data_IF_596179442937
#
_entry.id   IF_596179442937
#
_cell.length_a   1.000
_cell.length_b   1.000
_cell.length_c   1.000
_cell.angle_alpha   90.00
_cell.angle_beta   90.00
_cell.angle_gamma   90.00
#
_symmetry.space_group_name_H-M   'P 1'
#
loop_
_entity.id
_entity.type
_entity.pdbx_description
1 polymer ?
#
# COMPACT_ATOMS: atom_id res chain seq x y z
N UNK A 1 -5.48 -7.10 10.94
CA UNK A 1 -4.85 -6.07 10.73
C UNK A 1 -4.58 -5.25 11.13
N UNK A 2 -3.36 -4.76 10.88
CA UNK A 2 -3.36 -3.31 12.56
C UNK A 2 -3.69 -2.30 10.84
N UNK A 3 -3.59 -1.44 11.50
CA UNK A 3 -4.14 0.22 10.59
C UNK A 3 -3.10 0.16 9.17
N UNK A 4 -2.32 0.32 9.42
CA UNK A 4 -0.93 0.24 8.21
C UNK A 4 -1.42 -0.50 7.06
N UNK A 5 -1.67 -2.07 7.67
CA UNK A 5 -1.80 -2.86 6.66
C UNK A 5 -3.36 -3.25 5.59
N UNK A 6 -4.10 -2.38 6.45
CA UNK A 6 -5.09 -2.55 5.95
C UNK A 6 -5.63 -1.20 5.08
N UNK A 7 -4.82 -0.33 5.33
CA UNK A 7 -4.54 1.35 4.42
C UNK A 7 -4.16 0.58 3.01
N UNK A 8 -2.76 -0.02 3.25
CA UNK A 8 -2.16 -1.03 1.96
C UNK A 8 -3.08 -1.63 1.05
N UNK A 9 -4.26 -2.48 2.04
CA UNK A 9 -4.75 -3.17 1.11
C UNK A 9 -5.73 -2.93 0.43
N UNK A 10 -6.50 -1.77 0.71
CA UNK A 10 -7.89 -0.46 0.56
C UNK A 10 -7.05 0.03 -0.58
N UNK A 11 -5.75 0.78 -0.88
CA UNK A 11 -5.32 1.66 -1.22
C UNK A 11 -5.02 0.45 -2.70
N UNK A 12 -4.31 -0.39 -2.24
CA UNK A 12 -4.06 -1.61 -3.71
C UNK A 12 -5.80 -1.66 -4.12
N UNK A 13 -6.38 -1.58 -3.75
CA UNK A 13 -7.97 -1.95 -4.19
C UNK A 13 -8.79 -1.13 -5.14
N UNK A 14 -8.58 0.18 -4.53
CA UNK A 14 -8.93 1.35 -5.20
C UNK A 14 -7.75 1.88 -6.22
N UNK A 15 -6.76 1.30 -6.51
CA UNK A 15 -5.35 1.37 -7.74
C UNK A 15 -5.79 0.22 -8.69
N UNK A 16 -6.88 -0.55 -8.32
CA UNK A 16 -7.51 -1.82 -9.55
C UNK A 16 -6.54 -2.74 -9.42
N UNK A 17 -5.17 -3.10 -8.03
CA UNK A 17 -3.75 -3.70 -7.82
C UNK A 17 -4.76 -5.10 -7.86
N UNK A 18 -5.96 -5.90 -8.56
CA UNK A 18 -6.21 -7.24 -8.30
C UNK A 18 -5.13 -8.03 -8.72
N UNK A 19 -4.84 -9.83 -8.27
CA UNK A 19 -3.97 -10.32 -7.98
C UNK A 19 -4.04 -10.94 -9.91
N UNK A 20 -4.96 -10.65 -10.23
CA UNK A 20 -5.06 -10.76 -12.48
C UNK A 20 -3.81 -9.22 -13.03
N UNK A 21 -4.19 -8.28 -12.49
CA UNK A 21 -3.46 -7.20 -13.01
C UNK A 21 -1.88 -6.89 -13.82
N UNK A 22 -1.54 -6.68 -13.74
CA UNK A 22 -0.26 -6.29 -13.89
C UNK A 22 0.56 -5.68 -12.97
N UNK A 23 1.73 -5.94 -12.64
CA UNK A 23 2.46 -5.83 -11.36
C UNK A 23 2.88 -3.89 -11.30
N UNK A 24 2.66 -3.56 -10.32
CA UNK A 24 3.06 -2.11 -10.37
C UNK A 24 4.17 -1.95 -9.26
N UNK A 25 5.38 -0.63 -9.67
CA UNK A 25 6.14 -0.12 -8.67
C UNK A 25 5.13 -0.17 -7.32
N UNK A 26 6.02 -0.67 -6.17
CA UNK A 26 5.66 -0.50 -4.84
C UNK A 26 5.74 0.97 -4.34
N UNK A 27 6.57 1.85 -4.80
CA UNK A 27 6.16 3.06 -4.75
C UNK A 27 5.30 3.86 -5.09
N UNK A 28 4.50 3.27 -5.86
CA UNK A 28 3.03 3.88 -6.18
C UNK A 28 1.74 3.45 -5.82
N UNK A 29 1.84 2.73 -4.65
CA UNK A 29 0.89 1.75 -3.91
C UNK A 29 1.45 2.51 -2.32
N UNK A 30 2.70 2.78 -2.41
CA UNK A 30 2.82 3.72 -0.90
C UNK A 30 2.98 5.04 -0.88
N UNK A 31 3.05 5.85 -2.10
CA UNK A 31 2.70 6.93 -2.51
C UNK A 31 0.88 7.18 -2.20
N UNK A 32 -0.04 6.47 -3.12
CA UNK A 32 -1.38 6.49 -2.29
C UNK A 32 -1.33 6.31 -1.37
N UNK A 33 -0.86 5.48 -0.53
CA UNK A 33 -1.05 5.02 1.22
C UNK A 33 -0.77 6.25 1.69
N UNK A 34 0.31 7.03 1.43
CA UNK A 34 0.97 8.43 2.28
C UNK A 34 -0.13 9.31 2.11
N UNK A 35 -0.28 9.66 0.30
CA UNK A 35 -1.30 11.11 0.46
C UNK A 35 -2.48 10.89 0.65
N UNK A 36 -3.02 9.97 0.74
CA UNK A 36 -4.42 9.96 1.25
C UNK A 36 -4.98 9.22 2.50
N UNK A 37 -4.06 8.55 3.04
CA UNK A 37 -4.57 7.24 4.50
C UNK A 37 -3.85 7.40 5.62
N UNK A 38 -2.28 7.58 4.98
CA UNK A 38 -1.42 7.43 6.64
C UNK A 38 0.06 8.74 6.09
N UNK A 39 -0.65 10.00 6.92
CA UNK A 39 0.70 10.85 6.12
C UNK A 39 1.95 10.94 7.38
N UNK A 40 2.31 9.99 7.21
CA UNK A 40 3.53 9.50 8.09
C UNK A 40 4.77 8.95 7.53
N UNK A 41 6.03 8.52 7.52
CA UNK A 41 6.68 7.99 7.05
C UNK A 41 6.66 6.83 6.16
N UNK A 42 7.20 6.90 4.93
CA UNK A 42 6.75 5.59 3.51
C UNK A 42 7.73 4.79 4.14
N UNK A 43 8.65 4.74 4.81
CA UNK A 43 9.37 3.49 5.15
C UNK A 43 8.52 2.59 6.20
N UNK A 44 7.83 3.11 7.09
CA UNK A 44 6.78 2.58 7.83
C UNK A 44 5.51 1.74 7.38
N UNK A 45 5.10 2.19 6.15
CA UNK A 45 4.14 1.40 5.04
C UNK A 45 4.77 0.87 4.18
N UNK A 46 6.25 0.80 3.71
CA UNK A 46 6.99 0.20 3.04
C UNK A 46 7.16 -1.57 3.79
N UNK A 47 7.67 -1.01 4.69
CA UNK A 47 8.32 -2.40 5.96
C UNK A 47 7.00 -3.09 5.89
N UNK A 48 5.72 -2.39 6.16
CA UNK A 48 4.15 -3.16 6.47
C UNK A 48 3.74 -4.14 5.01
N UNK A 49 4.03 -3.50 3.84
CA UNK A 49 3.89 -3.94 2.73
C UNK A 49 4.92 -5.09 2.83
N UNK A 50 6.44 -4.83 2.72
CA UNK A 50 7.08 -6.48 2.88
C UNK A 50 6.88 -7.22 3.63
N UNK A 51 6.10 -7.23 4.65
CA UNK A 51 6.08 -8.45 5.65
C UNK A 51 4.92 -8.98 5.63
N UNK A 52 3.79 -8.21 4.37
CA UNK A 52 2.63 -9.12 3.73
C UNK A 52 3.06 -9.58 2.80
N UNK A 53 4.01 -9.36 1.80
CA UNK A 53 4.26 -9.88 0.62
C UNK A 53 4.87 -11.35 0.59
#
# INVERSE_FOLDING_TARGET
>A
LKPVQRRIVYAMSELGLKASAKFKKSARTIGDVIGKFHPHGDSACYEAMVLMA
#
